data_IF_449275768125
#
_entry.id   IF_449275768125
#
_cell.length_a   1.000
_cell.length_b   1.000
_cell.length_c   1.000
_cell.angle_alpha   90.00
_cell.angle_beta   90.00
_cell.angle_gamma   90.00
#
_symmetry.space_group_name_H-M   'P 1'
#
loop_
_entity.id
_entity.type
_entity.pdbx_description
1 polymer ?
#
# COMPACT_ATOMS: atom_id res chain seq x y z
N UNK A 1 32.67 -37.73 15.11
CA UNK A 1 32.23 -38.38 13.84
C UNK A 1 33.07 -39.59 13.67
N UNK A 2 32.67 -40.35 14.27
CA UNK A 2 33.36 -42.07 14.41
C UNK A 2 33.15 -42.71 12.77
N UNK A 3 34.06 -43.37 12.25
CA UNK A 3 34.25 -43.35 10.92
C UNK A 3 33.08 -44.41 10.21
N UNK A 4 33.00 -44.79 9.05
CA UNK A 4 32.25 -45.60 8.34
C UNK A 4 32.84 -46.85 8.37
N UNK A 5 33.23 -47.71 9.75
CA UNK A 5 33.73 -48.69 9.00
C UNK A 5 33.30 -49.41 8.55
N UNK A 6 34.55 -50.34 7.28
CA UNK A 6 34.94 -50.98 5.98
C UNK A 6 33.43 -51.83 6.33
N UNK A 7 32.52 -52.37 5.79
CA UNK A 7 31.39 -53.28 5.99
C UNK A 7 32.09 -54.66 5.61
N UNK A 8 31.93 -55.44 6.91
CA UNK A 8 32.86 -56.86 7.01
C UNK A 8 31.29 -57.92 5.80
N UNK A 9 31.00 -57.57 4.90
CA UNK A 9 29.45 -58.37 4.92
C UNK A 9 28.87 -57.94 3.74
N UNK A 10 28.70 -57.97 2.71
CA UNK A 10 27.48 -57.66 1.72
C UNK A 10 25.97 -57.47 1.96
N UNK A 11 25.85 -57.95 3.15
CA UNK A 11 24.56 -57.89 3.99
C UNK A 11 24.22 -56.14 4.32
N UNK A 12 23.22 -55.76 3.93
CA UNK A 12 23.00 -54.41 4.36
C UNK A 12 21.79 -54.57 5.39
N UNK A 13 22.02 -53.97 6.54
CA UNK A 13 21.22 -53.61 7.67
C UNK A 13 19.76 -52.50 7.52
N UNK A 14 18.92 -52.83 8.46
CA UNK A 14 18.28 -51.82 8.52
C UNK A 14 18.74 -50.34 9.12
N UNK A 15 19.07 -50.63 9.87
CA UNK A 15 20.09 -49.44 10.74
C UNK A 15 21.19 -48.79 10.06
N UNK A 16 21.97 -49.49 9.22
CA UNK A 16 22.69 -49.44 8.12
C UNK A 16 22.36 -48.39 6.97
N UNK A 17 21.36 -48.64 6.78
CA UNK A 17 20.39 -48.33 5.35
C UNK A 17 19.92 -46.94 5.84
N UNK A 18 19.53 -46.86 7.47
CA UNK A 18 18.85 -45.85 7.94
C UNK A 18 19.81 -44.43 8.15
N UNK A 19 21.17 -45.09 8.68
CA UNK A 19 22.45 -43.62 8.06
C UNK A 19 22.74 -43.50 7.36
N UNK A 20 23.22 -43.97 6.60
CA UNK A 20 23.31 -44.38 5.20
C UNK A 20 22.68 -43.15 4.19
N UNK A 21 21.32 -43.12 4.51
CA UNK A 21 20.14 -42.64 4.14
C UNK A 21 20.38 -40.86 4.71
N UNK A 22 21.28 -40.74 6.11
CA UNK A 22 20.76 -39.42 6.61
C UNK A 22 19.45 -39.45 7.08
N UNK A 23 19.15 -40.52 7.83
CA UNK A 23 17.51 -40.04 8.10
C UNK A 23 17.12 -40.00 9.85
N UNK A 24 18.11 -40.25 9.97
CA UNK A 24 18.78 -39.95 12.03
C UNK A 24 19.14 -38.95 11.88
N UNK A 25 19.45 -37.81 10.65
CA UNK A 25 19.69 -36.44 11.00
C UNK A 25 18.54 -35.10 11.00
N UNK A 26 17.72 -35.23 12.16
CA UNK A 26 16.69 -34.54 12.24
C UNK A 26 16.81 -32.94 12.22
N UNK A 27 18.21 -32.56 11.97
CA UNK A 27 18.43 -30.94 11.60
C UNK A 27 19.65 -30.87 10.93
N UNK A 28 19.30 -29.98 9.88
CA UNK A 28 20.29 -29.64 8.82
C UNK A 28 20.95 -28.32 9.52
N UNK A 29 22.73 -28.95 10.01
CA UNK A 29 23.79 -27.48 10.54
C UNK A 29 24.60 -27.07 8.87
N UNK A 30 24.05 -27.77 7.94
CA UNK A 30 24.94 -27.52 7.12
C UNK A 30 24.33 -25.97 6.55
N UNK A 31 23.11 -25.95 6.64
CA UNK A 31 22.43 -24.64 5.99
C UNK A 31 22.00 -23.47 6.96
N UNK A 32 22.73 -23.22 8.13
CA UNK A 32 22.64 -22.58 9.34
C UNK A 32 22.37 -21.15 8.10
N UNK A 33 23.55 -20.46 7.46
CA UNK A 33 23.48 -19.66 6.58
C UNK A 33 22.64 -19.70 5.44
N UNK A 34 21.94 -18.50 5.29
CA UNK A 34 21.09 -18.11 3.99
C UNK A 34 21.45 -17.87 3.22
N UNK A 35 21.54 -18.66 1.81
CA UNK A 35 21.88 -18.42 0.57
C UNK A 35 20.87 -18.74 -0.62
N UNK A 36 20.55 -17.68 -1.06
CA UNK A 36 19.62 -17.24 -1.96
C UNK A 36 19.33 -17.80 -3.39
N UNK A 37 20.72 -18.58 -3.85
CA UNK A 37 20.62 -19.23 -4.65
C UNK A 37 20.30 -20.77 -5.13
N UNK A 38 19.64 -21.22 -3.87
CA UNK A 38 19.98 -23.02 -2.75
C UNK A 38 18.92 -23.87 -3.53
N UNK A 39 18.80 -24.82 -4.39
CA UNK A 39 17.97 -25.82 -4.47
C UNK A 39 17.81 -26.50 -2.98
N UNK A 40 17.14 -27.39 -2.91
CA UNK A 40 16.50 -28.82 -1.88
C UNK A 40 17.84 -28.86 -1.24
N UNK A 41 18.22 -29.18 -0.17
CA UNK A 41 19.52 -29.99 0.58
C UNK A 41 19.55 -31.49 0.11
N UNK A 42 20.76 -31.78 -0.36
CA UNK A 42 21.19 -32.75 -1.03
C UNK A 42 21.26 -33.61 0.00
N UNK A 43 21.72 -33.32 1.51
CA UNK A 43 22.55 -34.47 2.52
C UNK A 43 21.74 -34.52 3.50
N UNK A 44 20.62 -33.75 3.81
CA UNK A 44 19.35 -33.95 4.70
C UNK A 44 18.23 -34.07 4.11
N UNK A 45 17.54 -35.29 3.81
CA UNK A 45 16.10 -35.50 3.59
C UNK A 45 14.93 -34.38 4.11
N UNK A 46 15.29 -34.19 6.03
CA UNK A 46 14.22 -33.20 6.37
C UNK A 46 14.95 -31.67 6.68
N UNK A 47 15.72 -31.05 5.21
CA UNK A 47 16.38 -29.82 5.38
C UNK A 47 15.00 -29.35 5.29
N UNK A 48 14.42 -28.33 6.14
CA UNK A 48 13.39 -27.34 5.37
C UNK A 48 13.53 -25.81 5.38
N UNK A 49 15.02 -25.49 5.61
CA UNK A 49 15.79 -24.12 5.69
C UNK A 49 16.10 -23.92 3.95
N UNK A 50 15.60 -25.17 3.31
CA UNK A 50 15.85 -24.67 1.91
C UNK A 50 14.56 -24.40 1.05
N UNK A 51 13.53 -24.92 1.32
CA UNK A 51 11.99 -25.18 0.97
C UNK A 51 11.39 -23.80 0.25
N UNK A 52 12.29 -22.89 0.11
CA UNK A 52 11.62 -21.29 -0.31
C UNK A 52 10.49 -21.10 0.51
N UNK A 53 11.68 -20.92 1.80
CA UNK A 53 11.24 -19.92 2.51
C UNK A 53 11.38 -18.27 2.31
N UNK A 54 12.51 -18.01 1.56
CA UNK A 54 12.18 -17.14 1.15
C UNK A 54 11.25 -15.96 0.58
N UNK A 55 10.50 -17.21 -0.14
CA UNK A 55 9.32 -16.52 -1.12
C UNK A 55 8.31 -16.08 0.03
N UNK A 56 8.63 -17.11 0.89
CA UNK A 56 6.99 -16.62 2.65
C UNK A 56 7.56 -15.29 2.92
N UNK A 57 9.10 -15.08 3.02
CA UNK A 57 9.61 -14.04 3.58
C UNK A 57 9.25 -12.68 2.77
N UNK A 58 9.35 -12.44 1.59
CA UNK A 58 9.30 -11.31 0.58
C UNK A 58 7.62 -11.52 0.60
N UNK A 59 6.78 -12.64 0.46
CA UNK A 59 5.31 -12.35 0.68
C UNK A 59 4.70 -11.51 1.89
N UNK A 60 5.19 -12.01 2.96
CA UNK A 60 4.85 -11.33 4.39
C UNK A 60 5.25 -9.92 4.23
N UNK A 61 6.43 -9.26 3.73
CA UNK A 61 7.48 -8.15 3.19
C UNK A 61 6.32 -7.39 2.64
N UNK A 62 6.15 -8.08 1.69
CA UNK A 62 5.77 -7.12 0.83
C UNK A 62 3.46 -6.78 1.45
N UNK A 63 2.82 -7.88 2.04
CA UNK A 63 2.04 -7.95 2.75
C UNK A 63 1.95 -7.06 4.19
N UNK A 64 3.04 -6.89 4.64
CA UNK A 64 3.30 -5.43 5.27
C UNK A 64 3.39 -4.03 5.18
N UNK A 65 3.84 -4.03 3.68
CA UNK A 65 3.98 -2.78 3.23
C UNK A 65 2.63 -2.45 2.52
N UNK A 66 1.66 -3.52 2.17
CA UNK A 66 0.97 -3.20 1.42
C UNK A 66 -0.10 -2.73 3.01
N UNK A 67 -0.29 -3.38 3.64
CA UNK A 67 -0.95 -2.92 4.70
C UNK A 67 -0.92 -1.35 5.48
N UNK A 68 0.44 -1.47 5.87
CA UNK A 68 1.27 0.09 5.82
C UNK A 68 0.48 1.06 4.84
N UNK A 69 0.17 1.02 4.13
CA UNK A 69 0.55 2.07 2.60
C UNK A 69 -1.42 2.49 2.71
N UNK A 70 -1.97 0.86 2.99
CA UNK A 70 -3.47 1.31 3.44
C UNK A 70 -3.61 2.25 4.63
N UNK A 71 -2.75 2.01 5.63
CA UNK A 71 -3.22 2.59 6.98
C UNK A 71 -2.81 4.17 6.91
N UNK A 72 -1.66 3.85 6.31
CA UNK A 72 -0.82 5.80 5.83
C UNK A 72 -2.63 6.23 4.81
N UNK A 73 -2.58 5.76 3.80
CA UNK A 73 -4.16 5.94 2.93
C UNK A 73 -5.27 6.50 3.42
N UNK A 74 -5.90 6.12 4.78
CA UNK A 74 -6.69 5.92 5.76
C UNK A 74 -6.34 6.77 6.81
N UNK A 75 -5.26 7.86 6.80
CA UNK A 75 -4.76 8.24 7.64
C UNK A 75 -5.62 9.75 7.54
N UNK A 76 -6.56 10.30 9.12
CA UNK A 76 -7.32 11.34 8.58
C UNK A 76 -6.52 12.38 9.06
N UNK A 77 -6.34 13.80 8.17
CA UNK A 77 -5.58 15.21 8.45
C UNK A 77 -6.08 15.75 9.60
N UNK A 78 -4.93 16.19 10.16
CA UNK A 78 -6.09 17.60 11.17
C UNK A 78 -6.55 18.25 9.93
N UNK A 79 -7.38 18.95 10.05
CA UNK A 79 -8.14 20.11 9.42
C UNK A 79 -7.62 21.18 9.86
N UNK A 80 -7.33 21.71 10.90
CA UNK A 80 -6.45 22.82 11.37
C UNK A 80 -5.23 23.11 11.05
N UNK A 81 -4.22 22.09 10.76
CA UNK A 81 -2.50 22.33 10.50
C UNK A 81 -2.29 21.86 9.27
N UNK A 82 -3.29 20.70 8.80
CA UNK A 82 -2.87 20.40 6.59
C UNK A 82 -4.46 21.19 6.27
N UNK A 83 -3.93 21.50 5.20
CA UNK A 83 -5.18 21.98 4.07
C UNK A 83 -5.65 20.59 3.25
N UNK A 84 -6.74 20.39 2.91
CA UNK A 84 -7.32 20.13 2.11
C UNK A 84 -6.65 19.66 0.36
N UNK A 85 -6.40 18.57 -0.45
CA UNK A 85 -5.55 18.87 -1.47
C UNK A 85 -6.75 18.83 -2.47
N UNK A 86 -7.13 19.49 -3.71
CA UNK A 86 -7.90 18.64 -4.82
C UNK A 86 -7.15 17.78 -5.52
N UNK A 87 -8.31 16.98 -6.40
CA UNK A 87 -7.40 15.97 -7.49
C UNK A 87 -7.56 16.97 -8.88
N UNK A 88 -6.28 16.42 -9.39
CA UNK A 88 -6.58 17.13 -10.56
C UNK A 88 -6.55 16.25 -11.69
N UNK A 89 -8.19 16.83 -12.37
CA UNK A 89 -9.03 16.04 -13.44
C UNK A 89 -8.64 16.80 -14.56
N UNK A 90 -7.31 16.15 -15.43
CA UNK A 90 -6.90 16.39 -16.47
C UNK A 90 -5.98 17.57 -16.54
N UNK A 91 -6.11 18.81 -17.74
CA UNK A 91 -5.19 20.17 -17.91
C UNK A 91 -6.04 21.17 -17.16
N UNK A 92 -6.39 20.90 -16.14
CA UNK A 92 -7.36 22.13 -15.23
C UNK A 92 -6.76 21.95 -14.45
N UNK A 93 -5.76 21.89 -13.62
CA UNK A 93 -4.39 21.60 -12.45
C UNK A 93 -4.46 23.40 -12.08
N UNK A 94 -4.28 24.55 -12.84
CA UNK A 94 -4.33 25.38 -13.05
C UNK A 94 -5.42 26.33 -11.58
N UNK A 95 -6.64 26.01 -12.59
CA UNK A 95 -7.67 26.37 -11.65
C UNK A 95 -8.02 25.61 -10.07
N UNK A 96 -6.97 24.69 -9.69
CA UNK A 96 -6.94 24.12 -8.31
C UNK A 96 -5.95 25.14 -7.39
N UNK A 97 -5.09 25.64 -8.25
CA UNK A 97 -4.38 26.69 -7.49
C UNK A 97 -5.73 28.04 -7.22
N UNK A 98 -6.08 28.21 -8.04
CA UNK A 98 -6.57 29.56 -7.65
C UNK A 98 -8.00 29.33 -6.84
N UNK A 99 -8.61 27.99 -6.78
CA UNK A 99 -9.47 27.38 -5.87
C UNK A 99 -8.59 27.50 -4.51
N UNK A 100 -7.52 26.75 -3.92
CA UNK A 100 -6.97 26.75 -3.05
C UNK A 100 -6.65 28.25 -2.35
N UNK A 101 -6.21 28.87 -3.27
CA UNK A 101 -5.92 30.22 -2.77
C UNK A 101 -6.85 31.27 -2.58
N UNK A 102 -8.42 31.51 -3.18
CA UNK A 102 -9.14 31.60 -2.70
C UNK A 102 -10.08 31.10 -1.32
N UNK A 103 -9.85 29.74 -0.98
CA UNK A 103 -10.22 29.15 -0.31
C UNK A 103 -10.07 29.45 1.04
N UNK A 104 -8.64 29.49 1.26
CA UNK A 104 -6.81 30.45 2.14
C UNK A 104 -7.57 31.80 2.69
N UNK A 105 -8.45 32.44 1.69
CA UNK A 105 -8.57 33.80 2.34
C UNK A 105 -10.13 33.55 3.20
N UNK A 106 -10.13 34.01 4.16
CA UNK A 106 -11.43 33.89 5.31
C UNK A 106 -12.35 35.01 4.98
N UNK A 107 -12.09 35.82 4.44
CA UNK A 107 -13.29 37.01 3.50
C UNK A 107 -13.84 36.42 2.58
N UNK A 108 -13.18 35.81 1.39
CA UNK A 108 -13.72 35.11 0.76
C UNK A 108 -14.74 33.93 0.59
N UNK A 109 -13.85 33.01 1.33
CA UNK A 109 -14.64 32.02 2.24
C UNK A 109 -15.79 32.28 2.28
N UNK A 110 -16.18 33.27 3.56
CA UNK A 110 -17.23 33.86 4.32
C UNK A 110 -18.31 34.39 3.40
N UNK A 111 -18.05 35.15 2.17
CA UNK A 111 -18.66 35.33 1.17
C UNK A 111 -19.22 34.41 0.62
N UNK A 112 -18.64 33.62 0.08
CA UNK A 112 -19.10 31.90 -0.38
C UNK A 112 -19.96 31.62 0.41
N UNK A 113 -20.04 31.08 1.72
CA UNK A 113 -20.75 30.44 2.28
C UNK A 113 -22.20 31.24 2.84
N UNK A 114 -22.06 32.63 2.86
CA UNK A 114 -23.17 33.44 3.00
C UNK A 114 -24.09 33.68 1.77
N UNK A 115 -23.92 33.47 0.27
CA UNK A 115 -24.37 33.42 -0.97
C UNK A 115 -25.40 32.31 -1.24
N UNK A 116 -26.80 33.08 -1.38
CA UNK A 116 -28.26 32.46 -1.66
C UNK A 116 -28.59 32.84 -2.67
N UNK A 117 -29.24 31.63 -3.70
CA UNK A 117 -29.74 31.85 -4.73
C UNK A 117 -30.43 32.86 -4.98
N UNK A 118 -30.78 33.52 -5.79
CA UNK A 118 -32.02 34.55 -6.10
C UNK A 118 -33.42 33.67 -6.78
N UNK A 119 -34.55 34.27 -6.20
CA UNK A 119 -35.89 33.09 -6.68
C UNK A 119 -36.01 34.42 -8.01
N UNK A 120 -35.69 35.14 -8.00
CA UNK A 120 -35.61 35.71 -9.31
C UNK A 120 -34.76 35.38 -10.27
N UNK A 121 -34.13 34.56 -9.97
CA UNK A 121 -33.27 34.06 -11.32
C UNK A 121 -33.68 33.19 -12.07
N UNK A 122 -33.49 34.20 -13.06
CA UNK A 122 -33.81 33.10 -14.74
C UNK A 122 -32.89 32.43 -15.29
N UNK A 123 -32.03 31.13 -15.31
CA UNK A 123 -31.52 30.35 -15.99
C UNK A 123 -31.38 30.45 -17.15
N UNK A 124 -29.57 31.52 -17.87
CA UNK A 124 -29.53 31.88 -18.97
C UNK A 124 -29.91 30.83 -20.07
N UNK A 125 -29.75 30.68 -21.66
CA UNK A 125 -29.74 29.61 -22.69
C UNK A 125 -28.73 29.33 -22.66
N UNK A 126 -27.99 28.24 -22.73
CA UNK A 126 -26.63 28.31 -23.54
C UNK A 126 -26.44 29.16 -24.89
N UNK A 127 -25.47 29.67 -25.04
CA UNK A 127 -24.06 28.67 -24.44
C UNK A 127 -23.92 29.93 -23.04
N UNK A 128 -24.67 31.20 -22.80
CA UNK A 128 -24.33 31.54 -21.68
C UNK A 128 -24.63 30.81 -20.27
N UNK A 129 -23.50 31.24 -19.34
CA UNK A 129 -23.17 30.59 -18.09
C UNK A 129 -24.55 30.50 -17.04
N UNK A 130 -24.55 29.69 -16.77
CA UNK A 130 -25.37 29.46 -15.27
C UNK A 130 -24.81 29.88 -13.86
N UNK A 131 -24.58 31.19 -13.38
CA UNK A 131 -23.75 31.30 -12.44
C UNK A 131 -24.13 30.80 -11.23
N UNK A 132 -25.47 31.14 -11.04
CA UNK A 132 -26.13 29.59 -9.96
C UNK A 132 -25.68 28.72 -9.68
N UNK A 133 -25.77 28.20 -10.95
CA UNK A 133 -24.72 26.63 -10.72
C UNK A 133 -23.73 26.34 -10.41
N UNK A 134 -22.75 27.78 -10.73
CA UNK A 134 -21.49 27.42 -9.98
C UNK A 134 -21.27 28.02 -8.96
N UNK A 135 -21.90 28.90 -8.70
CA UNK A 135 -22.01 29.71 -6.97
C UNK A 135 -22.29 28.30 -6.12
N UNK A 136 -23.27 27.48 -6.38
CA UNK A 136 -23.77 26.51 -5.68
C UNK A 136 -22.38 24.95 -5.52
N UNK A 137 -22.09 25.14 -6.35
CA UNK A 137 -21.09 24.25 -7.35
C UNK A 137 -19.70 24.49 -6.22
N UNK A 138 -19.39 26.08 -6.30
CA UNK A 138 -18.19 26.47 -5.31
C UNK A 138 -18.61 26.40 -3.55
N UNK A 139 -19.83 26.24 -3.58
CA UNK A 139 -20.27 26.05 -1.89
C UNK A 139 -20.07 24.89 -1.88
N UNK A 140 -20.47 23.61 -2.32
CA UNK A 140 -20.61 22.87 -2.06
C UNK A 140 -18.80 21.78 -2.07
N UNK A 141 -17.75 22.43 -2.75
CA UNK A 141 -16.82 22.20 -2.76
C UNK A 141 -15.79 23.07 -1.19
N UNK A 142 -16.12 24.41 -1.38
CA UNK A 142 -15.86 24.78 0.33
C UNK A 142 -16.00 23.84 1.10
N UNK A 143 -17.44 23.82 1.03
CA UNK A 143 -17.68 22.76 3.01
C UNK A 143 -16.89 21.76 2.56
N UNK A 144 -16.76 20.84 1.30
CA UNK A 144 -16.03 19.54 1.42
C UNK A 144 -14.73 19.72 1.76
N UNK A 145 -14.21 20.70 1.81
CA UNK A 145 -12.57 21.16 1.85
C UNK A 145 -12.85 21.36 3.13
N UNK A 146 -13.10 22.04 3.97
CA UNK A 146 -13.82 21.75 5.04
C UNK A 146 -13.74 20.95 6.14
N UNK A 147 -14.93 20.22 5.31
CA UNK A 147 -15.37 18.80 6.16
C UNK A 147 -14.77 17.51 6.17
N UNK A 148 -13.89 17.79 4.83
CA UNK A 148 -12.92 16.34 4.24
C UNK A 148 -12.04 15.96 5.52
N UNK A 149 -11.85 14.81 5.92
CA UNK A 149 -10.75 14.07 7.25
C UNK A 149 -9.53 13.79 6.02
N UNK A 150 -10.10 13.73 5.22
CA UNK A 150 -8.90 13.11 4.14
C UNK A 150 -7.69 13.78 3.74
N UNK A 151 -6.49 13.72 3.41
CA UNK A 151 -5.53 14.33 2.21
C UNK A 151 -5.88 14.03 1.18
N UNK A 152 -6.26 14.24 0.08
CA UNK A 152 -6.49 14.00 -1.49
C UNK A 152 -5.09 13.38 -1.61
N UNK A 153 -4.97 12.32 -1.23
CA UNK A 153 -3.71 11.55 -1.74
C UNK A 153 -4.13 11.21 -3.27
N UNK A 154 -2.71 11.87 -4.17
CA UNK A 154 -2.41 11.43 -4.83
C UNK A 154 -2.33 9.75 -5.40
N UNK A 155 -2.88 9.17 -5.27
CA UNK A 155 -2.98 7.57 -6.30
C UNK A 155 -2.85 8.04 -7.84
N UNK A 156 -1.45 8.12 -8.26
CA UNK A 156 -1.37 8.18 -9.83
C UNK A 156 -1.79 6.68 -9.95
N UNK A 157 -3.23 6.59 -10.59
CA UNK A 157 -3.76 5.65 -11.52
C UNK A 157 -2.83 5.28 -12.75
N UNK A 158 -1.80 4.32 -12.30
CA UNK A 158 -0.88 3.80 -13.32
C UNK A 158 -1.79 2.54 -14.09
#
# INVERSE_FOLDING_TARGET
>A
MEAAAALASDEITFEQAWIIHKLDCLGCRLHDIHNPKSTNCRDNPYCIKRLGLEKFDKLIKQEKLNTAKVEESQKRRDILEVPCGLTNSGNFCYVNSFLQVWYNDPVFRQIIFDWRPSPDYVRPQPPAMDVEAVMNSLQHLFYTMQTTPFVSIFTPLK
#
